data_IF_533808335503
#
_entry.id   IF_533808335503
#
_cell.length_a   1.000
_cell.length_b   1.000
_cell.length_c   1.000
_cell.angle_alpha   90.00
_cell.angle_beta   90.00
_cell.angle_gamma   90.00
#
_symmetry.space_group_name_H-M   'P 1'
#
loop_
_entity.id
_entity.type
_entity.pdbx_description
1 polymer ?
#
# COMPACT_ATOMS: atom_id res chain seq x y z
N UNK A 1 -8.21 16.30 -28.30
CA UNK A 1 -8.36 17.46 -27.27
C UNK A 1 -7.53 16.94 -26.16
N UNK A 2 -6.46 17.81 -25.82
CA UNK A 2 -5.49 17.69 -24.80
C UNK A 2 -6.14 17.87 -23.53
N UNK A 3 -5.95 16.96 -22.34
CA UNK A 3 -6.61 17.27 -21.12
C UNK A 3 -5.73 18.18 -20.36
N UNK A 4 -6.30 19.26 -19.77
CA UNK A 4 -5.43 19.79 -19.23
C UNK A 4 -4.96 19.99 -18.07
N UNK A 5 -5.03 18.65 -17.23
CA UNK A 5 -4.24 18.03 -15.84
C UNK A 5 -3.11 17.15 -16.35
N UNK A 6 -3.35 16.25 -17.48
CA UNK A 6 -2.17 15.34 -17.43
C UNK A 6 -1.56 15.61 -18.90
N UNK A 7 -1.40 16.16 -19.88
CA UNK A 7 -1.91 16.73 -21.18
C UNK A 7 -1.30 15.31 -22.34
N UNK A 8 -2.62 13.82 -21.66
CA UNK A 8 -2.59 12.95 -22.59
C UNK A 8 -4.25 13.42 -23.51
N UNK A 9 -4.09 12.41 -24.84
CA UNK A 9 -4.92 12.84 -25.83
C UNK A 9 -6.47 12.40 -25.33
N UNK A 10 -7.09 12.98 -25.38
CA UNK A 10 -8.61 12.78 -25.04
C UNK A 10 -9.65 12.41 -26.26
N UNK A 11 -10.33 11.82 -26.90
CA UNK A 11 -11.43 11.35 -27.55
C UNK A 11 -12.48 12.43 -27.78
N UNK A 12 -13.09 13.58 -28.05
CA UNK A 12 -13.89 14.53 -28.37
C UNK A 12 -15.10 14.76 -27.55
N UNK A 13 -15.73 13.37 -27.65
CA UNK A 13 -16.87 12.57 -26.75
C UNK A 13 -16.97 11.78 -25.58
N UNK A 14 -15.99 12.00 -24.99
CA UNK A 14 -15.74 11.57 -23.83
C UNK A 14 -15.64 12.80 -22.02
N UNK A 15 -16.61 11.89 -20.77
CA UNK A 15 -17.02 13.36 -20.58
C UNK A 15 -15.54 13.14 -19.27
N UNK A 16 -14.70 12.17 -19.73
CA UNK A 16 -13.57 12.14 -18.82
C UNK A 16 -12.49 11.86 -19.19
N UNK A 17 -11.10 11.95 -18.65
CA UNK A 17 -10.50 11.24 -18.99
C UNK A 17 -9.92 9.96 -18.50
N UNK A 18 -9.41 9.39 -19.62
CA UNK A 18 -9.22 7.54 -19.21
C UNK A 18 -8.46 7.33 -18.39
N UNK A 19 -6.83 8.53 -18.53
CA UNK A 19 -5.96 8.43 -18.16
C UNK A 19 -5.90 8.52 -16.44
N UNK A 20 -6.56 10.38 -16.01
CA UNK A 20 -6.39 11.10 -14.99
C UNK A 20 -7.74 11.44 -14.63
N UNK A 21 -9.24 11.06 -14.54
CA UNK A 21 -10.29 11.14 -14.48
C UNK A 21 -10.99 12.25 -14.55
N UNK A 22 -10.27 13.71 -14.53
CA UNK A 22 -10.67 14.88 -15.04
C UNK A 22 -11.47 14.91 -16.11
N UNK A 23 -12.59 15.71 -15.30
CA UNK A 23 -14.09 16.14 -16.36
C UNK A 23 -13.64 17.10 -17.37
N UNK A 24 -13.43 16.42 -18.42
CA UNK A 24 -13.13 17.38 -19.83
C UNK A 24 -14.85 18.38 -20.06
N UNK A 25 -13.99 19.30 -20.21
CA UNK A 25 -15.74 21.02 -20.11
C UNK A 25 -15.77 19.82 -21.51
N UNK A 26 -17.07 19.50 -21.30
CA UNK A 26 -17.79 19.27 -22.87
C UNK A 26 -18.62 20.07 -23.07
N UNK A 27 -18.50 20.76 -24.43
CA UNK A 27 -18.88 22.34 -24.73
C UNK A 27 -20.51 22.08 -24.63
N UNK A 28 -21.56 22.98 -23.82
CA UNK A 28 -22.60 22.50 -23.48
C UNK A 28 -23.17 22.43 -25.50
N UNK A 29 -24.12 21.02 -25.46
CA UNK A 29 -25.22 21.12 -26.48
C UNK A 29 -25.64 22.95 -26.54
N UNK A 30 -25.68 23.17 -27.63
CA UNK A 30 -26.57 24.44 -28.42
C UNK A 30 -27.52 23.87 -28.04
N UNK A 31 -28.48 24.58 -27.03
CA UNK A 31 -29.91 24.40 -27.32
C UNK A 31 -30.63 25.44 -27.94
N UNK A 32 -31.93 25.35 -28.69
CA UNK A 32 -32.55 26.48 -29.46
C UNK A 32 -32.74 27.23 -28.47
N UNK A 33 -32.76 28.68 -28.85
CA UNK A 33 -33.29 29.32 -27.83
C UNK A 33 -34.96 29.52 -27.82
N UNK A 34 -35.23 29.72 -26.49
CA UNK A 34 -36.66 29.87 -26.37
C UNK A 34 -36.46 31.31 -25.76
N UNK A 35 -37.62 32.55 -25.46
CA UNK A 35 -37.63 33.33 -24.81
C UNK A 35 -38.08 33.73 -23.64
N UNK A 36 -37.70 34.78 -22.88
CA UNK A 36 -37.28 34.83 -21.40
C UNK A 36 -38.78 35.77 -20.50
N UNK A 37 -39.06 34.68 -19.61
CA UNK A 37 -39.77 35.03 -18.14
C UNK A 37 -38.83 35.25 -17.49
N UNK A 38 -39.32 36.54 -16.73
CA UNK A 38 -38.24 36.86 -15.34
C UNK A 38 -39.44 36.21 -14.49
N UNK A 39 -38.77 35.64 -13.34
CA UNK A 39 -39.53 35.92 -12.08
C UNK A 39 -38.26 35.32 -11.16
N UNK A 40 -38.41 36.39 -9.77
CA UNK A 40 -37.77 36.05 -8.42
C UNK A 40 -37.81 35.27 -7.91
N UNK A 41 -37.04 34.20 -7.58
CA UNK A 41 -37.26 33.73 -5.77
C UNK A 41 -35.48 33.16 -5.49
N UNK A 42 -35.70 33.67 -4.19
CA UNK A 42 -34.46 32.50 -3.12
C UNK A 42 -33.60 31.61 -3.22
N UNK A 43 -32.81 32.26 -2.72
CA UNK A 43 -31.18 31.64 -2.46
C UNK A 43 -31.78 30.66 -1.37
N UNK A 44 -31.59 28.87 -1.44
CA UNK A 44 -31.88 28.05 -0.28
C UNK A 44 -29.85 28.04 -0.92
N UNK A 45 -29.39 27.72 0.09
CA UNK A 45 -27.51 26.80 0.15
C UNK A 45 -28.13 25.63 -0.20
N UNK A 46 -28.08 25.34 -1.55
CA UNK A 46 -27.63 23.99 -1.62
C UNK A 46 -26.57 23.03 -1.78
N UNK A 47 -26.98 22.71 -0.20
CA UNK A 47 -25.94 21.36 0.45
C UNK A 47 -25.96 20.10 -0.81
N UNK A 48 -24.54 20.65 -1.49
CA UNK A 48 -23.73 19.72 -2.24
C UNK A 48 -24.03 18.10 -1.71
N UNK A 49 -24.82 17.62 -1.20
CA UNK A 49 -24.88 16.10 -1.54
C UNK A 49 -24.01 15.60 -2.06
N UNK A 50 -22.44 15.65 -2.30
CA UNK A 50 -21.36 15.02 -3.24
C UNK A 50 -22.12 13.54 -2.93
N UNK A 51 -22.41 12.22 -4.14
CA UNK A 51 -22.43 11.27 -3.71
C UNK A 51 -21.42 11.01 -3.37
N UNK A 52 -20.66 10.12 -1.99
CA UNK A 52 -20.01 9.76 -1.64
C UNK A 52 -20.32 8.44 -2.18
N UNK A 53 -20.14 8.05 -3.51
CA UNK A 53 -19.96 6.89 -3.88
C UNK A 53 -18.78 6.07 -3.69
N UNK A 54 -18.42 5.29 -2.29
CA UNK A 54 -17.57 4.91 -1.79
C UNK A 54 -17.59 3.99 -3.06
N UNK A 55 -17.23 4.21 -3.99
CA UNK A 55 -16.37 3.22 -5.14
C UNK A 55 -15.41 2.65 -4.68
N UNK A 56 -15.28 1.19 -4.18
CA UNK A 56 -15.01 0.15 -3.41
C UNK A 56 -13.49 0.27 -4.15
N UNK A 57 -12.62 1.33 -3.40
CA UNK A 57 -11.45 1.37 -4.11
C UNK A 57 -10.70 0.12 -3.49
N UNK A 58 -10.71 -0.80 -4.04
CA UNK A 58 -9.68 -2.45 -3.93
C UNK A 58 -8.57 -2.34 -4.37
N UNK A 59 -7.83 -2.82 -3.47
CA UNK A 59 -6.05 -2.90 -3.44
C UNK A 59 -6.03 -4.20 -3.68
N UNK A 60 -5.65 -3.72 -5.38
CA UNK A 60 -5.35 -4.77 -6.25
C UNK A 60 -4.01 -4.88 -6.97
N UNK A 61 -3.79 -5.90 -7.45
CA UNK A 61 -2.14 -5.67 -8.20
C UNK A 61 -1.25 -6.45 -7.31
N UNK A 62 -0.03 -6.03 -7.60
CA UNK A 62 1.36 -6.22 -6.59
C UNK A 62 0.79 -5.65 -4.88
N UNK A 63 0.39 -4.90 -4.68
CA UNK A 63 -0.33 -4.44 -3.32
C UNK A 63 -0.65 -5.58 -2.71
N UNK A 64 -2.27 -6.40 -3.26
CA UNK A 64 -2.64 -7.19 -2.38
C UNK A 64 -1.56 -8.68 -2.25
N UNK A 65 -0.62 -8.84 -3.17
CA UNK A 65 0.31 -9.92 -3.04
C UNK A 65 0.95 -9.48 -1.74
N UNK A 66 1.48 -8.28 -1.32
CA UNK A 66 2.11 -7.74 -0.65
C UNK A 66 1.34 -8.06 0.61
N UNK A 67 0.02 -7.08 0.87
CA UNK A 67 -1.26 -7.80 2.07
C UNK A 67 -0.87 -9.40 2.56
N UNK A 68 -1.38 -10.28 1.27
CA UNK A 68 -1.58 -11.42 1.51
C UNK A 68 -0.33 -12.20 2.31
N UNK A 69 0.85 -11.91 1.30
CA UNK A 69 2.03 -11.63 2.13
C UNK A 69 2.41 -11.99 3.96
N UNK A 70 2.12 -10.68 4.15
CA UNK A 70 2.45 -10.39 5.47
C UNK A 70 1.21 -10.78 6.29
N UNK A 71 0.14 -11.12 5.89
CA UNK A 71 -1.33 -11.25 6.77
C UNK A 71 -1.42 -12.97 6.62
N UNK A 72 -1.24 -13.66 5.72
CA UNK A 72 -1.11 -14.83 5.75
C UNK A 72 0.07 -15.71 6.03
N UNK A 73 0.56 -15.21 4.43
CA UNK A 73 1.98 -16.29 4.24
C UNK A 73 2.96 -16.42 5.55
N UNK A 74 3.44 -14.97 6.06
CA UNK A 74 4.78 -14.53 7.15
C UNK A 74 4.20 -15.73 8.90
N UNK A 75 2.87 -14.94 8.98
CA UNK A 75 2.67 -15.69 10.30
C UNK A 75 1.80 -17.09 10.38
N UNK A 76 2.09 -17.83 8.88
CA UNK A 76 1.68 -19.02 8.97
C UNK A 76 3.23 -19.36 9.18
N UNK A 77 4.40 -18.97 8.30
CA UNK A 77 5.60 -19.39 8.27
C UNK A 77 6.38 -19.68 10.28
N UNK A 78 5.83 -18.41 10.45
CA UNK A 78 6.29 -17.90 11.91
C UNK A 78 5.48 -19.42 13.26
N UNK A 79 4.13 -19.62 13.05
CA UNK A 79 3.59 -20.45 13.53
C UNK A 79 4.16 -21.93 13.04
N UNK A 80 4.65 -22.17 11.99
CA UNK A 80 5.49 -23.63 11.65
C UNK A 80 6.46 -23.82 12.47
N UNK A 81 7.04 -22.43 12.59
CA UNK A 81 8.96 -22.33 13.13
C UNK A 81 8.58 -22.76 14.71
N UNK A 82 7.72 -21.70 15.17
CA UNK A 82 6.88 -22.07 16.48
C UNK A 82 7.19 -23.46 16.87
N UNK A 83 6.23 -24.58 16.25
CA UNK A 83 5.85 -25.72 16.38
C UNK A 83 6.83 -26.65 16.16
N UNK A 84 7.94 -26.24 15.18
CA UNK A 84 9.13 -27.13 14.80
C UNK A 84 10.39 -26.92 16.57
N UNK A 85 10.13 -25.85 16.78
CA UNK A 85 10.96 -25.40 18.40
C UNK A 85 10.48 -25.12 19.37
N UNK A 86 9.89 -27.11 19.86
CA UNK A 86 9.50 -26.89 20.76
C UNK A 86 10.12 -26.77 22.00
N UNK A 87 10.89 -25.49 22.32
CA UNK A 87 11.61 -25.64 23.17
C UNK A 87 12.28 -24.24 23.40
N UNK A 88 11.22 -23.86 24.85
CA UNK A 88 11.74 -22.50 25.92
C UNK A 88 11.49 -21.33 25.25
N UNK A 89 11.14 -20.34 26.29
CA UNK A 89 11.18 -19.08 25.92
C UNK A 89 11.97 -18.57 25.64
N UNK A 90 12.27 -18.03 24.23
CA UNK A 90 13.41 -17.42 23.75
C UNK A 90 13.07 -15.65 23.48
N UNK A 91 13.78 -14.97 23.71
CA UNK A 91 13.57 -13.72 23.53
C UNK A 91 13.56 -13.11 21.74
N UNK A 92 14.54 -13.71 20.99
CA UNK A 92 14.11 -13.79 19.65
C UNK A 92 12.79 -14.25 19.24
N UNK A 93 12.34 -15.23 19.62
CA UNK A 93 10.64 -15.49 19.10
C UNK A 93 9.58 -14.51 19.71
N UNK A 94 9.67 -14.27 20.84
CA UNK A 94 8.53 -13.12 20.97
C UNK A 94 8.96 -11.68 20.21
N UNK A 95 10.08 -11.44 19.76
CA UNK A 95 10.35 -9.96 18.94
C UNK A 95 9.60 -10.23 17.70
N UNK A 96 9.86 -11.76 17.47
CA UNK A 96 9.57 -12.30 16.00
C UNK A 96 7.85 -11.94 15.94
N UNK A 97 7.46 -12.62 16.94
CA UNK A 97 5.76 -12.76 16.61
C UNK A 97 5.11 -11.37 16.80
N UNK A 98 5.97 -10.54 17.87
CA UNK A 98 5.10 -9.09 17.88
C UNK A 98 5.45 -8.22 16.56
N UNK A 99 6.83 -8.46 15.72
CA UNK A 99 7.01 -8.11 14.02
C UNK A 99 5.60 -8.68 13.31
N UNK A 100 5.31 -10.16 13.81
CA UNK A 100 4.48 -10.39 12.38
C UNK A 100 2.73 -9.88 13.21
N UNK A 101 2.61 -9.85 14.45
CA UNK A 101 1.32 -8.85 14.57
C UNK A 101 1.49 -7.83 14.36
N UNK A 102 2.29 -7.12 14.55
CA UNK A 102 2.32 -5.24 13.91
C UNK A 102 2.35 -5.53 12.19
N UNK A 103 3.24 -6.36 11.58
CA UNK A 103 2.97 -6.97 10.00
C UNK A 103 1.36 -6.72 9.79
N UNK A 104 0.73 -8.02 10.53
CA UNK A 104 -0.35 -7.77 10.30
C UNK A 104 -1.41 -6.33 10.14
N UNK A 105 -1.48 -6.00 11.36
CA UNK A 105 -2.12 -5.00 11.48
C UNK A 105 -1.61 -3.92 10.71
N UNK A 106 -0.54 -3.90 10.12
CA UNK A 106 0.04 -2.93 8.65
C UNK A 106 -0.27 -3.47 7.53
N UNK A 107 -0.47 -4.80 7.34
CA UNK A 107 -1.44 -5.27 5.72
C UNK A 107 -2.77 -4.99 6.17
N UNK A 108 -3.69 -5.33 7.21
CA UNK A 108 -5.50 -4.96 7.59
C UNK A 108 -4.92 -3.16 6.87
N UNK A 109 -4.34 -2.61 7.30
CA UNK A 109 -4.41 -0.82 7.52
C UNK A 109 -4.22 -0.57 5.78
N UNK A 110 -3.41 -1.04 5.41
CA UNK A 110 -2.81 -1.33 3.85
C UNK A 110 -4.20 -1.57 2.67
N UNK A 111 -4.54 -2.92 2.91
CA UNK A 111 -6.06 -3.03 2.25
C UNK A 111 -7.26 -2.19 2.77
N UNK A 112 -7.23 -1.10 3.69
CA UNK A 112 -7.94 -0.23 4.01
C UNK A 112 -8.22 0.59 3.60
N UNK A 113 -6.91 1.07 2.69
CA UNK A 113 -6.34 1.87 2.08
C UNK A 113 -6.58 3.75 3.03
N UNK A 114 -5.99 3.18 4.35
CA UNK A 114 -5.55 4.37 5.16
C UNK A 114 -5.04 5.02 5.22
N UNK A 115 -4.72 6.62 5.15
CA UNK A 115 -3.94 7.22 4.75
C UNK A 115 -2.32 6.91 6.27
N UNK A 116 -2.49 6.41 7.08
CA UNK A 116 -1.47 6.23 8.22
C UNK A 116 -1.04 4.99 7.74
N UNK A 117 -1.21 4.15 6.98
CA UNK A 117 -0.69 2.74 6.64
C UNK A 117 0.72 3.19 5.95
N UNK A 118 0.84 4.32 5.81
CA UNK A 118 2.24 4.31 4.97
C UNK A 118 3.06 4.85 6.31
N UNK A 119 3.07 5.25 7.13
CA UNK A 119 4.02 5.85 8.91
C UNK A 119 3.98 4.40 9.14
N UNK A 120 3.19 3.17 9.15
CA UNK A 120 3.14 1.74 9.69
C UNK A 120 3.83 0.95 9.05
N UNK A 121 3.80 1.41 7.70
CA UNK A 121 4.73 0.63 6.55
C UNK A 121 6.12 1.09 6.97
N UNK A 122 6.82 2.15 7.28
CA UNK A 122 8.24 2.76 7.64
C UNK A 122 8.42 2.19 8.86
N UNK A 123 7.89 2.31 9.71
CA UNK A 123 7.83 1.43 11.03
C UNK A 123 8.55 -0.42 11.03
N UNK A 124 7.52 -0.83 10.21
CA UNK A 124 7.50 -2.38 9.87
C UNK A 124 8.68 -2.58 8.95
N UNK A 125 9.20 -1.63 8.38
CA UNK A 125 10.40 -1.67 7.02
C UNK A 125 11.78 -2.21 8.09
N UNK A 126 11.88 -0.58 8.78
CA UNK A 126 12.83 -0.41 9.79
C UNK A 126 13.24 -1.37 11.02
N UNK A 127 11.93 -2.15 11.55
CA UNK A 127 11.81 -2.87 12.44
C UNK A 127 12.57 -4.54 12.05
N UNK A 128 11.95 -4.66 10.94
CA UNK A 128 12.17 -6.17 10.22
C UNK A 128 14.37 -5.82 9.95
N UNK A 129 14.08 -4.91 9.22
CA UNK A 129 16.03 -4.51 8.91
C UNK A 129 16.56 -4.65 10.16
N UNK A 130 15.94 -3.82 11.69
CA UNK A 130 16.63 -4.02 12.42
C UNK A 130 17.04 -4.99 13.10
N UNK A 131 15.76 -5.60 13.17
CA UNK A 131 15.64 -7.56 13.89
C UNK A 131 16.45 -8.36 12.86
N UNK A 132 16.18 -8.23 11.94
CA UNK A 132 17.18 -8.60 10.76
C UNK A 132 18.79 -8.79 11.29
N UNK A 133 19.27 -7.41 10.90
CA UNK A 133 20.84 -7.18 11.47
C UNK A 133 21.02 -7.23 12.86
N UNK A 134 20.46 -7.41 13.64
CA UNK A 134 20.48 -8.10 15.27
C UNK A 134 20.74 -9.99 15.15
N UNK A 135 19.94 -10.50 14.61
CA UNK A 135 19.82 -11.68 14.18
C UNK A 135 21.43 -11.89 13.19
N UNK A 136 21.60 -11.13 12.05
CA UNK A 136 22.97 -11.33 11.39
C UNK A 136 23.81 -11.33 12.65
N UNK A 137 24.46 -10.43 13.67
CA UNK A 137 25.32 -10.08 14.10
C UNK A 137 25.29 -11.59 15.16
N UNK A 138 24.11 -12.05 15.71
CA UNK A 138 24.28 -12.99 17.04
C UNK A 138 24.61 -13.91 16.01
N UNK A 139 24.19 -14.73 14.87
CA UNK A 139 24.46 -15.66 14.15
C UNK A 139 25.96 -15.47 13.70
N UNK A 140 26.40 -14.22 12.85
CA UNK A 140 28.25 -14.18 12.69
C UNK A 140 28.75 -14.34 14.05
N UNK A 141 28.91 -14.11 15.10
CA UNK A 141 29.19 -14.53 16.17
C UNK A 141 29.53 -16.13 16.64
N UNK A 142 28.68 -16.54 16.47
CA UNK A 142 27.81 -18.06 16.50
C UNK A 142 29.05 -19.13 15.47
N UNK A 143 28.96 -18.22 14.28
CA UNK A 143 29.16 -19.12 13.40
C UNK A 143 30.73 -19.48 13.03
N UNK A 144 31.36 -17.97 13.58
CA UNK A 144 32.82 -18.66 14.09
C UNK A 144 33.20 -19.68 14.97
N UNK A 145 32.47 -20.28 15.55
CA UNK A 145 32.23 -20.93 16.66
C UNK A 145 32.33 -22.55 15.84
N UNK A 146 30.73 -22.45 14.90
CA UNK A 146 30.57 -24.09 14.24
C UNK A 146 30.87 -23.78 12.64
N UNK A 147 31.25 -22.70 12.09
CA UNK A 147 31.55 -22.93 10.42
C UNK A 147 30.04 -22.65 9.83
N UNK A 148 30.30 -22.14 8.85
CA UNK A 148 30.00 -22.51 7.72
C UNK A 148 28.71 -22.47 7.20
N UNK A 149 27.52 -21.92 7.93
CA UNK A 149 26.52 -22.23 7.88
C UNK A 149 25.57 -21.87 6.34
N UNK A 150 25.48 -22.44 4.99
CA UNK A 150 24.41 -21.59 3.64
C UNK A 150 22.94 -21.42 3.98
N UNK A 151 22.53 -22.15 4.62
CA UNK A 151 20.89 -21.90 4.99
C UNK A 151 20.90 -20.20 6.29
N UNK A 152 22.17 -19.93 6.83
CA UNK A 152 21.80 -18.40 6.98
C UNK A 152 22.20 -17.91 6.10
N UNK A 153 22.91 -17.47 5.03
CA UNK A 153 23.03 -16.75 4.13
C UNK A 153 21.70 -16.71 2.86
N UNK A 154 21.40 -18.06 2.58
CA UNK A 154 19.87 -17.73 1.78
C UNK A 154 19.20 -16.89 2.64
N UNK A 155 18.81 -17.43 3.52
CA UNK A 155 17.82 -16.74 4.79
C UNK A 155 18.12 -14.84 4.94
N UNK A 156 19.14 -14.75 4.77
CA UNK A 156 19.61 -12.93 4.59
C UNK A 156 19.41 -12.57 3.70
N UNK A 157 19.95 -13.26 2.39
CA UNK A 157 19.28 -12.69 0.83
C UNK A 157 18.03 -12.55 1.19
N UNK A 158 17.32 -13.97 1.50
CA UNK A 158 16.07 -13.99 0.63
C UNK A 158 15.05 -12.32 1.71
N UNK A 159 15.45 -11.99 2.91
CA UNK A 159 15.41 -10.88 3.89
C UNK A 159 15.55 -9.61 2.93
N UNK A 160 16.91 -9.43 2.71
CA UNK A 160 17.23 -8.63 2.09
C UNK A 160 16.33 -8.20 0.58
N UNK A 161 16.44 -9.14 -0.12
CA UNK A 161 15.89 -8.78 -1.59
C UNK A 161 13.89 -8.82 -1.40
N UNK A 162 13.34 -9.46 -0.54
CA UNK A 162 12.27 -8.95 -0.01
C UNK A 162 12.20 -7.30 0.41
N UNK A 163 13.06 -7.07 1.37
CA UNK A 163 13.01 -5.29 1.80
C UNK A 163 13.06 -4.42 0.40
N UNK A 164 14.19 -4.89 -0.27
CA UNK A 164 14.39 -4.32 -1.40
C UNK A 164 13.47 -3.95 -2.55
N UNK A 165 12.80 -4.80 -2.67
CA UNK A 165 11.47 -5.53 -3.79
C UNK A 165 10.55 -4.02 -3.38
N UNK A 166 9.77 -4.60 -2.47
CA UNK A 166 8.83 -3.91 -1.45
C UNK A 166 9.41 -2.31 -1.36
N UNK A 167 10.51 -1.90 -0.66
CA UNK A 167 10.77 -0.59 -0.71
C UNK A 167 10.90 0.40 -1.94
N UNK A 168 11.39 -0.27 -2.81
CA UNK A 168 11.67 0.02 -4.05
C UNK A 168 9.99 0.27 -4.61
N UNK A 169 9.49 -0.41 -4.38
CA UNK A 169 7.82 -0.76 -5.35
C UNK A 169 7.03 0.64 -4.14
N UNK A 170 6.84 0.49 -3.19
CA UNK A 170 6.23 1.49 -2.47
C UNK A 170 6.45 2.75 -2.56
N UNK A 171 8.55 3.29 -3.32
CA UNK A 171 9.19 4.36 -3.49
C UNK A 171 8.64 4.61 -4.77
N UNK A 172 8.39 3.92 -6.17
CA UNK A 172 8.27 3.95 -7.05
C UNK A 172 6.86 3.90 -7.83
N UNK A 173 5.69 3.09 -6.84
CA UNK A 173 4.59 2.83 -7.55
C UNK A 173 3.59 4.22 -7.88
N UNK A 174 3.34 4.27 -9.16
CA UNK A 174 1.71 5.42 -9.17
C UNK A 174 0.40 4.94 -8.36
N UNK A 175 0.32 3.66 -8.26
CA UNK A 175 -0.66 2.93 -7.89
C UNK A 175 -0.73 3.13 -6.41
N UNK A 176 0.31 3.17 -5.22
CA UNK A 176 0.80 3.40 -4.47
C UNK A 176 0.63 4.91 -3.94
N UNK A 177 1.19 5.79 -4.66
CA UNK A 177 1.15 7.51 -4.68
C UNK A 177 -0.70 7.67 -4.42
N UNK A 178 -1.34 7.26 -6.12
CA UNK A 178 -2.66 7.47 -6.56
C UNK A 178 -3.93 7.15 -5.02
N UNK A 179 -3.61 5.72 -4.34
CA UNK A 179 -4.28 5.52 -3.32
C UNK A 179 -4.00 5.97 -1.99
N UNK A 180 -2.65 6.41 -1.35
CA UNK A 180 -2.23 7.05 0.15
C UNK A 180 -1.88 8.23 -0.40
N UNK A 181 -1.72 9.00 -1.49
CA UNK A 181 -1.61 10.27 -1.76
C UNK A 181 -0.24 10.73 -1.54
N UNK A 182 0.42 9.32 -1.29
CA UNK A 182 2.04 10.04 -1.10
C UNK A 182 3.11 8.25 -1.13
N UNK A 183 4.30 8.66 -1.38
CA UNK A 183 5.06 7.48 -1.35
C UNK A 183 5.87 7.48 -0.30
N UNK A 184 6.05 6.34 -0.07
CA UNK A 184 7.38 5.94 0.88
C UNK A 184 8.56 6.73 1.52
#
# INVERSE_FOLDING_TARGET
MLCPTCAQPAQGSERFCNYCGTELATAPPVAPAAPAEAASAAVAPAMSTQPQASELRGVGGWLLLFCIWITVIDPLWDLRLVFYLHYGFQVPLLLSFGLTLYGVVTGIQLWIGAKAALVFLRVYFAAVLLLSLWGFVTSFRETHAVGFNFWLITAWFRVAAFLAVWVTYFRVSVRVRATYGANL
#
